data_IF_047760682845
#
_entry.id   IF_047760682845
#
_cell.length_a   1.000
_cell.length_b   1.000
_cell.length_c   1.000
_cell.angle_alpha   90.00
_cell.angle_beta   90.00
_cell.angle_gamma   90.00
#
_symmetry.space_group_name_H-M   'P 1'
#
loop_
_entity.id
_entity.type
_entity.pdbx_description
1 polymer ?
#
# COMPACT_ATOMS: atom_id res chain seq x y z
N UNK A 1 -10.03 -8.99 -16.93
CA UNK A 1 -9.36 -9.82 -17.61
C UNK A 1 -9.74 -11.29 -17.45
N UNK A 2 -9.79 -12.27 -18.22
CA UNK A 2 -10.34 -13.84 -18.20
C UNK A 2 -9.39 -14.46 -18.99
N UNK A 3 -8.85 -15.78 -17.73
CA UNK A 3 -8.34 -16.73 -18.83
C UNK A 3 -9.19 -17.99 -18.79
N UNK A 4 -8.75 -18.60 -19.74
CA UNK A 4 -9.40 -19.99 -20.65
C UNK A 4 -8.82 -21.47 -19.44
N UNK A 5 -9.35 -22.56 -19.59
CA UNK A 5 -8.97 -23.54 -19.16
C UNK A 5 -8.39 -24.68 -19.98
N UNK A 6 -6.40 -24.35 -19.90
CA UNK A 6 -5.97 -25.16 -20.41
C UNK A 6 -5.54 -26.39 -20.61
N UNK A 7 -5.58 -27.31 -21.18
CA UNK A 7 -5.13 -29.22 -20.79
C UNK A 7 -4.30 -28.94 -19.66
N UNK A 8 -4.98 -29.76 -18.63
CA UNK A 8 -4.87 -30.16 -17.41
C UNK A 8 -4.58 -29.05 -16.57
N UNK A 9 -5.59 -28.29 -16.26
CA UNK A 9 -6.12 -27.18 -15.08
C UNK A 9 -5.77 -26.51 -14.92
N UNK A 10 -4.09 -25.94 -15.61
CA UNK A 10 -3.28 -25.48 -15.60
C UNK A 10 -3.25 -23.74 -15.43
N UNK A 11 -4.28 -23.24 -15.56
CA UNK A 11 -5.26 -21.53 -15.94
C UNK A 11 -5.97 -21.28 -14.73
N UNK A 12 -6.27 -22.79 -14.17
CA UNK A 12 -7.71 -22.45 -13.29
C UNK A 12 -6.16 -22.84 -11.86
N UNK A 13 -5.59 -23.64 -11.89
CA UNK A 13 -4.83 -23.37 -10.39
C UNK A 13 -3.25 -22.03 -10.54
N UNK A 14 -3.39 -21.83 -11.91
CA UNK A 14 -2.59 -19.85 -11.69
C UNK A 14 -3.66 -19.06 -11.26
N UNK A 15 -5.20 -19.11 -11.23
CA UNK A 15 -6.34 -18.06 -10.81
C UNK A 15 -6.45 -18.20 -9.79
N UNK A 16 -6.56 -19.46 -9.20
CA UNK A 16 -6.35 -19.82 -7.60
C UNK A 16 -5.65 -19.31 -6.49
N UNK A 17 -4.56 -19.31 -7.61
CA UNK A 17 -3.07 -18.14 -6.62
C UNK A 17 -3.46 -16.55 -6.29
N UNK A 18 -4.29 -15.76 -7.84
CA UNK A 18 -4.26 -14.81 -7.77
C UNK A 18 -5.38 -14.40 -6.26
N UNK A 19 -4.88 -13.42 -5.41
CA UNK A 19 -5.12 -12.48 -4.70
C UNK A 19 -5.98 -11.20 -4.71
N UNK A 20 -6.51 -10.62 -4.42
CA UNK A 20 -6.85 -9.14 -4.43
C UNK A 20 -5.90 -8.66 -3.99
N UNK A 21 -5.27 -7.14 -4.50
CA UNK A 21 -4.12 -6.59 -3.95
C UNK A 21 -3.26 -6.68 -4.77
N UNK A 22 -3.05 -8.42 -5.54
CA UNK A 22 -1.97 -8.61 -6.53
C UNK A 22 -1.71 -7.58 -7.57
N UNK A 23 -0.37 -7.38 -7.82
CA UNK A 23 -0.03 -6.80 -8.80
C UNK A 23 0.06 -7.44 -10.42
N UNK A 24 -0.82 -7.29 -11.52
CA UNK A 24 -1.20 -7.77 -12.65
C UNK A 24 0.20 -7.02 -13.80
N UNK A 25 1.08 -7.61 -13.97
CA UNK A 25 2.07 -6.71 -15.36
C UNK A 25 0.97 -6.98 -16.67
N UNK A 26 0.78 -6.18 -17.42
CA UNK A 26 1.15 -6.11 -18.78
C UNK A 26 2.09 -6.30 -19.66
N UNK A 27 2.46 -7.61 -20.77
CA UNK A 27 3.85 -7.45 -21.31
C UNK A 27 3.48 -7.74 -22.84
N UNK A 28 4.22 -6.96 -23.67
CA UNK A 28 4.61 -7.01 -24.71
C UNK A 28 4.99 -6.35 -24.93
N UNK A 29 6.06 -6.77 -26.85
CA UNK A 29 6.90 -6.47 -27.78
C UNK A 29 8.11 -6.08 -26.13
N UNK A 30 8.67 -7.81 -25.54
CA UNK A 30 9.97 -7.73 -24.86
C UNK A 30 9.86 -6.46 -23.56
N UNK A 31 8.78 -5.77 -23.04
CA UNK A 31 8.29 -5.05 -22.32
C UNK A 31 7.20 -5.37 -21.39
N UNK A 32 6.94 -4.84 -20.19
CA UNK A 32 6.32 -4.79 -19.17
C UNK A 32 5.76 -3.12 -19.33
N UNK A 33 4.73 -2.95 -19.90
CA UNK A 33 4.44 -1.87 -20.31
C UNK A 33 3.33 -0.40 -19.22
N UNK A 34 2.33 -1.67 -18.73
CA UNK A 34 1.57 -1.79 -18.20
C UNK A 34 1.18 -2.24 -16.54
N UNK A 35 0.98 -2.05 -15.50
CA UNK A 35 0.41 -2.58 -14.30
C UNK A 35 -1.08 -2.21 -14.02
N UNK A 36 -1.53 -2.96 -13.26
CA UNK A 36 -2.49 -2.97 -12.11
C UNK A 36 -2.77 -3.68 -10.93
N UNK A 37 -3.88 -3.41 -10.20
CA UNK A 37 -4.21 -3.98 -9.12
C UNK A 37 -5.03 -5.13 -9.11
N UNK A 38 -5.24 -6.32 -8.75
CA UNK A 38 -6.34 -7.39 -8.57
C UNK A 38 -7.43 -6.74 -7.43
N UNK A 39 -8.86 -6.25 -7.80
CA UNK A 39 -9.76 -5.95 -7.19
C UNK A 39 -10.44 -7.18 -6.60
N UNK A 40 -11.25 -8.05 -7.73
CA UNK A 40 -11.84 -9.16 -7.43
C UNK A 40 -11.44 -10.46 -7.96
N UNK A 41 -11.90 -11.31 -8.03
CA UNK A 41 -11.73 -12.56 -9.04
C UNK A 41 -13.37 -13.05 -8.91
N UNK A 42 -13.64 -13.74 -10.06
CA UNK A 42 -15.37 -14.58 -10.46
C UNK A 42 -14.70 -15.82 -11.18
N UNK A 43 -15.62 -16.69 -10.93
CA UNK A 43 -15.58 -17.94 -12.07
C UNK A 43 -16.96 -17.97 -12.87
N UNK A 44 -16.94 -17.66 -13.86
CA UNK A 44 -18.26 -17.29 -14.61
C UNK A 44 -18.21 -17.61 -16.38
N UNK A 45 -18.79 -18.79 -16.52
CA UNK A 45 -18.82 -19.24 -17.97
C UNK A 45 -19.80 -18.45 -18.38
N UNK A 46 -20.75 -18.10 -17.90
CA UNK A 46 -22.18 -17.44 -19.09
C UNK A 46 -21.55 -15.67 -19.01
N UNK A 47 -20.91 -15.02 -18.14
CA UNK A 47 -20.19 -13.97 -18.39
C UNK A 47 -19.07 -14.27 -19.32
N UNK A 48 -18.57 -14.81 -19.12
CA UNK A 48 -17.49 -14.99 -19.97
C UNK A 48 -17.69 -15.24 -21.76
N UNK A 49 -19.14 -16.13 -22.11
CA UNK A 49 -19.60 -16.27 -23.34
C UNK A 49 -20.00 -14.94 -23.29
N UNK A 50 -20.49 -14.11 -22.66
CA UNK A 50 -21.27 -12.88 -23.35
C UNK A 50 -20.21 -11.71 -23.11
N UNK A 51 -18.94 -12.07 -22.96
CA UNK A 51 -18.07 -11.14 -23.10
C UNK A 51 -16.69 -11.12 -24.39
N UNK A 52 -16.84 -12.48 -24.64
CA UNK A 52 -15.49 -12.91 -25.34
C UNK A 52 -16.14 -14.03 -26.25
N UNK A 53 -16.96 -14.83 -25.87
CA UNK A 53 -17.41 -16.12 -26.86
C UNK A 53 -16.69 -16.72 -26.74
N UNK A 54 -16.90 -17.43 -27.65
CA UNK A 54 -15.59 -19.06 -27.98
C UNK A 54 -15.06 -19.12 -28.72
N UNK A 55 -13.57 -19.70 -28.73
CA UNK A 55 -12.29 -19.91 -29.74
C UNK A 55 -12.62 -21.09 -30.02
N UNK A 56 -11.76 -20.89 -31.54
CA UNK A 56 -12.20 -22.04 -32.68
C UNK A 56 -12.02 -23.44 -32.28
N UNK A 57 -11.74 -23.34 -30.74
CA UNK A 57 -11.70 -25.17 -29.52
C UNK A 57 -13.11 -25.67 -29.03
N UNK A 58 -13.91 -24.15 -28.81
CA UNK A 58 -15.00 -24.11 -28.08
C UNK A 58 -14.97 -24.04 -26.62
N UNK A 59 -13.60 -23.55 -26.10
CA UNK A 59 -13.39 -22.65 -24.77
C UNK A 59 -13.70 -21.32 -24.83
N UNK A 60 -14.31 -20.52 -23.18
CA UNK A 60 -14.12 -19.21 -23.28
C UNK A 60 -13.20 -19.23 -22.20
N UNK A 61 -13.18 -17.85 -21.80
CA UNK A 61 -12.27 -17.13 -20.74
C UNK A 61 -12.43 -17.06 -19.33
N UNK A 62 -13.55 -18.43 -18.77
CA UNK A 62 -14.90 -18.32 -17.73
C UNK A 62 -13.45 -17.47 -16.08
N UNK A 63 -12.20 -17.95 -16.09
CA UNK A 63 -11.43 -17.47 -14.72
C UNK A 63 -11.39 -15.96 -14.95
N UNK A 64 -12.10 -15.14 -14.33
CA UNK A 64 -12.39 -13.82 -14.48
C UNK A 64 -11.66 -12.96 -13.41
N UNK A 65 -10.75 -11.85 -13.13
CA UNK A 65 -10.61 -11.35 -12.40
C UNK A 65 -10.46 -9.54 -12.92
N UNK A 66 -10.86 -8.69 -11.98
CA UNK A 66 -11.03 -7.43 -12.07
C UNK A 66 -9.44 -6.28 -11.51
N UNK A 67 -9.41 -5.57 -12.19
CA UNK A 67 -7.80 -5.03 -12.05
C UNK A 67 -8.56 -3.36 -12.19
N UNK A 68 -7.87 -2.54 -11.24
CA UNK A 68 -8.03 -1.06 -10.66
C UNK A 68 -7.02 -0.57 -11.16
N UNK A 69 -6.76 0.38 -10.99
CA UNK A 69 -5.37 1.69 -10.84
C UNK A 69 -4.54 1.23 -12.10
N UNK A 70 -4.70 1.07 -13.44
CA UNK A 70 -4.09 0.50 -14.44
C UNK A 70 -3.27 1.59 -14.62
N UNK A 71 -1.91 1.53 -14.73
CA UNK A 71 -0.57 2.71 -15.24
C UNK A 71 -0.03 1.86 -15.69
N UNK A 72 0.79 3.30 -16.69
CA UNK A 72 2.09 3.19 -17.65
C UNK A 72 3.45 2.61 -16.93
N UNK A 73 3.52 1.75 -17.20
CA UNK A 73 5.21 1.79 -16.37
C UNK A 73 5.85 0.72 -17.41
N UNK A 74 7.22 1.11 -18.04
CA UNK A 74 7.80 0.57 -19.12
C UNK A 74 9.00 -0.32 -18.48
N UNK A 75 9.27 -1.08 -18.13
CA UNK A 75 10.05 -2.37 -17.35
C UNK A 75 10.59 -3.41 -19.28
N UNK A 76 12.11 -3.18 -19.36
CA UNK A 76 12.69 -4.51 -20.17
C UNK A 76 12.43 -5.99 -19.42
N UNK A 77 11.94 -6.89 -20.55
CA UNK A 77 12.15 -8.03 -19.89
C UNK A 77 13.10 -8.33 -19.48
N UNK A 78 14.42 -7.85 -20.17
CA UNK A 78 15.50 -8.23 -19.27
C UNK A 78 16.28 -7.96 -18.10
N UNK A 79 15.59 -6.47 -17.64
CA UNK A 79 15.75 -5.77 -16.21
C UNK A 79 14.87 -6.65 -15.58
N UNK A 80 13.83 -7.10 -15.82
CA UNK A 80 12.93 -8.17 -15.00
C UNK A 80 13.26 -9.27 -14.85
N UNK A 81 13.81 -9.72 -16.16
CA UNK A 81 14.20 -11.14 -15.69
C UNK A 81 15.81 -11.14 -14.74
N UNK A 82 16.61 -10.35 -14.80
CA UNK A 82 17.75 -9.46 -13.56
C UNK A 82 17.54 -9.67 -12.41
N UNK A 83 16.02 -8.94 -11.98
CA UNK A 83 15.55 -8.92 -11.02
C UNK A 83 15.12 -10.01 -10.07
N UNK A 84 13.90 -10.84 -10.80
CA UNK A 84 13.64 -11.82 -10.16
C UNK A 84 14.58 -13.45 -10.53
N UNK A 85 15.53 -13.30 -10.95
CA UNK A 85 16.85 -14.83 -10.90
C UNK A 85 15.85 -15.08 -12.24
N UNK A 86 15.34 -14.69 -13.14
CA UNK A 86 15.53 -15.43 -15.01
C UNK A 86 16.42 -15.56 -15.56
N UNK A 87 16.84 -16.73 -16.34
CA UNK A 87 17.73 -16.64 -17.43
C UNK A 87 17.52 -15.28 -18.33
N UNK A 88 18.53 -14.68 -18.71
CA UNK A 88 18.63 -13.23 -19.68
C UNK A 88 17.42 -13.74 -20.96
N UNK A 89 17.28 -15.10 -21.40
CA UNK A 89 16.49 -15.64 -22.79
C UNK A 89 15.40 -16.05 -22.07
N UNK A 90 14.84 -15.76 -21.02
CA UNK A 90 13.70 -16.56 -20.25
C UNK A 90 12.52 -15.02 -21.10
N UNK A 91 11.63 -15.69 -21.98
CA UNK A 91 10.15 -14.89 -21.90
C UNK A 91 8.90 -15.10 -21.88
N UNK A 92 7.94 -14.26 -21.01
CA UNK A 92 7.10 -14.76 -20.37
C UNK A 92 5.67 -15.01 -21.17
N UNK A 93 5.47 -16.20 -21.08
CA UNK A 93 4.47 -17.01 -21.88
C UNK A 93 3.20 -16.94 -20.98
N UNK A 94 2.25 -15.91 -22.14
CA UNK A 94 0.81 -15.74 -21.35
C UNK A 94 0.54 -15.42 -20.27
N UNK A 95 -0.44 -16.14 -19.20
CA UNK A 95 -0.40 -16.31 -18.06
C UNK A 95 0.55 -16.43 -16.81
N UNK A 96 1.50 -16.25 -16.51
CA UNK A 96 2.27 -16.56 -15.31
C UNK A 96 2.49 -16.20 -13.66
N UNK A 97 1.80 -16.48 -12.97
CA UNK A 97 1.96 -16.26 -11.16
C UNK A 97 3.41 -16.29 -10.58
N UNK A 98 3.97 -15.23 -10.29
CA UNK A 98 5.43 -15.08 -9.27
C UNK A 98 5.05 -15.93 -8.38
N UNK A 99 6.15 -16.81 -7.55
CA UNK A 99 5.82 -16.74 -6.36
C UNK A 99 6.48 -15.52 -5.41
N UNK A 100 6.24 -15.68 -3.98
CA UNK A 100 6.12 -14.23 -3.06
C UNK A 100 7.63 -13.34 -3.20
N UNK A 101 8.58 -14.72 -2.91
CA UNK A 101 10.08 -13.84 -3.01
C UNK A 101 10.14 -12.83 -4.23
N UNK A 102 10.27 -13.96 -5.89
CA UNK A 102 10.09 -13.19 -7.06
C UNK A 102 9.08 -11.56 -7.09
N UNK A 103 7.76 -11.38 -6.76
CA UNK A 103 7.46 -10.48 -6.48
C UNK A 103 7.60 -9.57 -5.63
N UNK A 104 8.56 -9.66 -4.53
CA UNK A 104 8.77 -9.10 -3.59
C UNK A 104 10.25 -8.13 -4.28
N UNK A 105 11.13 -8.89 -5.09
CA UNK A 105 11.97 -8.28 -5.66
C UNK A 105 11.67 -7.57 -6.11
N UNK A 106 10.43 -7.72 -7.37
CA UNK A 106 9.83 -6.36 -8.13
C UNK A 106 9.33 -5.47 -7.41
N UNK A 107 8.55 -5.24 -6.46
CA UNK A 107 7.61 -4.64 -6.08
C UNK A 107 9.16 -4.03 -5.68
N UNK A 108 9.80 -3.93 -4.78
CA UNK A 108 11.26 -3.43 -4.01
C UNK A 108 11.57 -2.26 -4.45
N UNK A 109 12.22 -3.14 -6.26
CA UNK A 109 12.80 -2.44 -6.99
C UNK A 109 12.02 -1.18 -7.38
N UNK A 110 11.20 -1.18 -8.16
CA UNK A 110 10.06 -0.17 -8.44
C UNK A 110 9.53 0.84 -7.95
N UNK A 111 9.27 0.28 -6.38
CA UNK A 111 8.55 1.04 -5.66
C UNK A 111 7.09 0.93 -5.53
N UNK A 112 6.61 -0.09 -6.56
CA UNK A 112 4.87 -0.27 -6.99
C UNK A 112 4.16 -0.36 -6.00
N UNK A 113 3.25 0.32 -5.12
CA UNK A 113 2.43 0.52 -4.12
C UNK A 113 0.92 0.75 -4.88
N UNK A 114 -0.06 -0.05 -4.77
CA UNK A 114 -1.47 0.15 -4.62
C UNK A 114 -1.41 1.88 -3.87
N UNK A 115 -2.18 2.56 -4.47
CA UNK A 115 -2.66 3.66 -3.65
C UNK A 115 -4.18 3.45 -3.18
N UNK A 116 -5.25 2.46 -3.87
CA UNK A 116 -6.51 2.07 -3.27
C UNK A 116 -6.20 0.51 -2.78
N UNK A 117 -5.43 -0.42 -3.40
CA UNK A 117 -5.73 -1.55 -3.16
C UNK A 117 -5.39 -2.35 -1.92
N UNK A 118 -6.66 -2.76 -1.72
CA UNK A 118 -6.77 -3.06 0.02
C UNK A 118 -6.10 -4.88 0.00
N UNK A 119 -4.51 -5.30 0.51
CA UNK A 119 -4.71 -6.05 0.65
C UNK A 119 -5.16 -6.82 2.11
N UNK A 120 -6.15 -7.90 1.57
CA UNK A 120 -6.48 -8.71 3.09
C UNK A 120 -5.18 -9.30 3.60
N UNK A 121 -4.33 -8.61 4.00
CA UNK A 121 -3.88 -8.98 5.26
C UNK A 121 -4.94 -9.29 6.62
N UNK A 122 -5.39 -10.39 6.94
CA UNK A 122 -5.83 -10.32 8.53
C UNK A 122 -5.00 -10.46 9.21
N UNK A 123 -5.66 -10.01 10.53
CA UNK A 123 -5.54 -9.61 11.69
C UNK A 123 -4.36 -10.64 12.16
N UNK A 124 -4.63 -11.72 11.88
CA UNK A 124 -3.51 -12.53 12.20
C UNK A 124 -2.15 -12.73 11.50
N UNK A 125 -1.97 -12.66 10.22
CA UNK A 125 -1.21 -12.03 9.30
C UNK A 125 -0.52 -11.02 9.77
N UNK A 126 -0.92 -10.24 10.30
CA UNK A 126 -0.27 -8.98 11.00
C UNK A 126 0.27 -9.02 12.26
N UNK A 127 -0.51 -9.94 12.72
CA UNK A 127 0.34 -10.04 14.04
C UNK A 127 1.29 -10.78 14.22
N UNK A 128 1.64 -12.01 13.09
CA UNK A 128 2.69 -12.64 12.49
C UNK A 128 3.56 -12.09 12.10
N UNK A 129 3.84 -11.14 11.69
CA UNK A 129 4.13 -9.59 10.98
C UNK A 129 5.30 -9.29 11.80
N UNK A 130 4.22 -8.48 12.47
CA UNK A 130 4.79 -7.73 13.70
C UNK A 130 5.66 -8.10 14.57
N UNK A 131 5.16 -9.94 14.59
CA UNK A 131 6.35 -10.66 15.63
C UNK A 131 7.56 -11.51 15.00
N UNK A 132 7.45 -11.16 13.47
CA UNK A 132 8.17 -11.61 12.92
C UNK A 132 9.69 -10.55 12.48
N UNK A 133 8.96 -9.40 13.27
CA UNK A 133 9.87 -7.74 13.05
C UNK A 133 11.31 -8.24 14.00
N UNK A 134 11.76 -9.02 14.68
CA UNK A 134 11.97 -9.20 16.05
C UNK A 134 13.81 -8.96 15.13
N UNK A 135 14.36 -8.70 14.37
CA UNK A 135 15.26 -9.09 13.72
C UNK A 135 15.70 -7.60 13.10
N UNK A 136 16.26 -6.60 13.07
CA UNK A 136 16.51 -4.91 12.90
C UNK A 136 17.50 -5.49 11.55
N UNK A 137 16.55 -6.28 10.34
CA UNK A 137 17.61 -6.14 8.78
C UNK A 137 16.86 -5.14 8.57
N UNK A 138 17.55 -4.27 8.00
CA UNK A 138 17.16 -3.02 7.11
C UNK A 138 17.72 -3.76 4.98
N UNK A 139 17.53 -4.97 5.19
CA UNK A 139 17.83 -5.59 3.83
C UNK A 139 16.36 -5.48 3.47
N UNK A 140 16.28 -6.40 2.04
CA UNK A 140 14.95 -5.97 1.42
C UNK A 140 14.12 -7.04 2.41
N UNK A 141 13.90 -7.58 3.45
CA UNK A 141 13.06 -8.50 3.32
C UNK A 141 12.51 -7.67 5.12
N UNK A 142 13.24 -6.48 5.36
CA UNK A 142 12.52 -5.80 6.85
C UNK A 142 12.26 -4.94 5.64
N UNK A 143 12.72 -4.09 4.26
CA UNK A 143 11.52 -3.62 3.48
C UNK A 143 10.26 -3.78 3.23
N UNK A 144 10.39 -4.89 2.55
CA UNK A 144 8.97 -5.72 2.27
C UNK A 144 7.90 -5.75 3.82
N UNK A 145 8.47 -6.09 4.68
CA UNK A 145 7.54 -6.22 6.21
C UNK A 145 6.87 -4.41 6.62
N UNK A 146 7.54 -3.59 6.24
CA UNK A 146 7.24 -2.39 6.53
C UNK A 146 6.52 -1.43 5.43
N UNK A 147 7.00 -2.25 4.62
CA UNK A 147 5.97 -2.35 3.11
C UNK A 147 4.17 -2.74 3.65
N UNK A 148 4.35 -4.48 4.05
CA UNK A 148 3.14 -5.15 4.49
C UNK A 148 2.17 -3.81 5.61
N UNK A 149 3.16 -4.01 6.49
CA UNK A 149 2.59 -3.02 7.75
C UNK A 149 1.41 -1.98 7.18
N UNK A 150 2.55 -1.07 6.24
CA UNK A 150 1.94 0.43 5.92
C UNK A 150 0.71 0.26 5.15
N UNK A 151 0.52 -0.93 4.26
CA UNK A 151 -0.73 -1.46 3.62
C UNK A 151 -1.84 -1.70 4.03
N UNK A 152 -1.47 -2.74 5.18
CA UNK A 152 -2.80 -3.43 6.48
C UNK A 152 -3.26 -1.71 6.96
N UNK A 153 -2.06 -1.05 7.47
CA UNK A 153 -2.75 0.41 8.42
C UNK A 153 -3.38 1.21 7.35
N UNK A 154 -3.05 1.35 5.88
CA UNK A 154 -4.06 2.71 5.27
C UNK A 154 -5.05 1.27 4.85
N UNK A 155 -5.43 0.21 4.95
CA UNK A 155 -6.21 -0.09 4.87
C UNK A 155 -7.15 -0.26 5.93
N UNK A 156 -6.61 -0.46 7.34
CA UNK A 156 -7.47 -0.03 8.30
C UNK A 156 -8.11 1.46 8.65
N UNK A 157 -7.29 2.37 8.46
CA UNK A 157 -7.41 3.82 8.35
C UNK A 157 -8.64 4.03 7.30
N UNK A 158 -8.33 3.72 5.86
CA UNK A 158 -9.27 4.42 5.00
C UNK A 158 -10.91 3.59 4.91
N UNK A 159 -10.42 2.10 4.99
CA UNK A 159 -11.53 1.24 4.43
C UNK A 159 -11.67 1.25 2.84
N UNK A 160 -12.97 1.65 2.75
CA UNK A 160 -13.43 1.90 1.59
C UNK A 160 -13.18 3.01 0.69
N UNK A 161 -12.91 3.90 1.76
CA UNK A 161 -13.13 5.57 0.77
C UNK A 161 -12.25 5.78 0.29
N UNK A 162 -12.23 6.70 -0.67
CA UNK A 162 -11.47 7.00 -1.92
C UNK A 162 -11.16 8.71 -1.95
N UNK A 163 -11.90 9.31 -0.15
CA UNK A 163 -11.07 10.85 -0.38
C UNK A 163 -11.51 10.68 1.16
N UNK A 164 -10.36 11.60 1.93
CA UNK A 164 -10.33 11.84 3.33
C UNK A 164 -9.82 12.57 3.86
N UNK A 165 -10.00 13.41 4.88
CA UNK A 165 -9.31 14.18 5.26
C UNK A 165 -8.27 14.28 6.00
N UNK A 166 -7.27 15.20 5.93
CA UNK A 166 -5.92 15.30 6.96
C UNK A 166 -6.50 15.50 8.25
N UNK A 167 -6.02 15.05 8.97
CA UNK A 167 -5.94 14.95 10.66
C UNK A 167 -5.48 16.21 11.10
N UNK A 168 -4.49 16.86 9.98
CA UNK A 168 -3.62 17.86 10.99
C UNK A 168 -4.57 19.45 10.01
N UNK A 169 -3.99 19.43 8.95
CA UNK A 169 -4.68 20.58 8.18
C UNK A 169 -6.16 21.00 7.95
N UNK A 170 -6.89 19.68 7.57
CA UNK A 170 -8.50 19.42 7.65
C UNK A 170 -9.00 19.14 6.07
N UNK A 171 -7.73 19.93 5.42
CA UNK A 171 -8.22 19.41 4.17
C UNK A 171 -9.05 18.17 3.40
N UNK A 172 -9.91 17.84 2.66
CA UNK A 172 -9.70 16.83 2.25
C UNK A 172 -9.11 16.30 0.93
N UNK A 173 -8.65 15.19 0.96
CA UNK A 173 -7.76 14.60 -0.37
C UNK A 173 -8.11 12.84 -0.89
N UNK A 174 -7.72 12.77 -2.17
CA UNK A 174 -7.66 11.23 -2.97
C UNK A 174 -6.92 11.01 -1.71
N UNK A 175 -7.52 9.12 -0.82
CA UNK A 175 -6.40 8.61 -0.08
C UNK A 175 -5.14 8.41 -0.41
N UNK A 176 -5.07 8.62 -2.06
CA UNK A 176 -3.45 8.41 -2.65
C UNK A 176 -2.52 10.03 -2.22
N UNK A 177 -2.96 10.81 -1.60
CA UNK A 177 -2.36 11.91 -1.05
C UNK A 177 -2.39 12.20 0.17
N UNK A 178 -3.07 10.89 0.96
CA UNK A 178 -2.72 10.61 2.55
C UNK A 178 -2.17 9.45 2.74
N UNK A 179 -0.91 9.96 3.76
CA UNK A 179 -0.67 8.86 4.84
C UNK A 179 -1.17 8.40 6.09
N UNK A 180 -0.85 6.55 6.32
CA UNK A 180 -0.74 6.19 7.77
C UNK A 180 0.42 6.43 8.45
N UNK A 181 0.05 7.72 8.64
CA UNK A 181 1.22 8.39 9.24
C UNK A 181 1.00 7.89 10.69
N UNK A 182 2.46 7.61 11.51
CA UNK A 182 2.79 6.90 12.78
C UNK A 182 2.45 8.09 13.94
N UNK A 183 1.40 8.43 15.06
CA UNK A 183 1.57 9.26 15.67
C UNK A 183 2.66 9.13 17.01
N UNK A 184 3.04 7.92 17.23
CA UNK A 184 4.15 7.47 18.09
C UNK A 184 5.43 7.40 16.72
N UNK A 185 6.47 7.72 16.67
CA UNK A 185 7.46 6.92 15.95
C UNK A 185 7.55 5.27 16.21
N UNK A 186 7.23 4.80 14.63
CA UNK A 186 7.67 3.20 14.65
C UNK A 186 8.99 2.99 15.45
N UNK A 187 9.98 3.02 15.25
CA UNK A 187 11.30 2.58 15.87
C UNK A 187 11.22 2.62 17.43
N UNK A 188 9.97 3.66 18.34
CA UNK A 188 9.81 3.96 19.32
C UNK A 188 8.74 2.95 20.11
N UNK A 189 7.84 2.26 18.93
CA UNK A 189 6.64 1.35 19.45
C UNK A 189 7.12 0.13 20.43
N UNK A 190 6.56 -0.48 21.18
CA UNK A 190 6.85 -1.57 21.68
C UNK A 190 5.81 -2.93 20.50
N UNK A 191 6.01 -4.24 20.38
CA UNK A 191 4.97 -4.58 19.73
C UNK A 191 3.45 -4.50 19.98
N UNK A 192 3.30 -4.55 21.24
CA UNK A 192 1.66 -4.05 21.68
C UNK A 192 1.36 -3.14 21.38
N UNK A 193 1.88 -1.92 21.53
CA UNK A 193 1.44 -0.28 20.12
C UNK A 193 1.04 -0.43 18.74
N UNK A 194 2.68 -1.38 18.31
CA UNK A 194 2.40 -1.53 17.00
C UNK A 194 0.86 -2.64 16.57
N UNK A 195 0.42 -3.09 17.52
CA UNK A 195 -0.67 -4.16 17.15
C UNK A 195 -1.90 -3.45 17.80
N UNK A 196 -1.61 -2.04 18.57
CA UNK A 196 -2.48 -1.00 18.11
C UNK A 196 -3.09 -0.12 16.88
N UNK A 197 -3.10 -1.14 15.99
CA UNK A 197 -3.41 -0.38 14.41
C UNK A 197 -4.26 0.69 14.32
N UNK A 198 -5.85 0.47 15.55
CA UNK A 198 -7.10 1.73 15.27
C UNK A 198 -6.56 3.08 15.89
N UNK A 199 -5.22 2.53 16.38
CA UNK A 199 -5.20 4.27 17.71
C UNK A 199 -3.70 4.72 17.32
N UNK A 200 -2.41 3.86 16.45
CA UNK A 200 -1.37 4.36 16.32
C UNK A 200 -0.87 5.25 15.07
N UNK A 201 -2.04 5.02 14.24
CA UNK A 201 -1.38 6.34 12.85
C UNK A 201 -2.91 6.83 12.80
N UNK A 202 -2.47 8.08 12.06
CA UNK A 202 -3.79 9.36 11.66
C UNK A 202 -3.24 9.47 10.15
N UNK A 203 -4.43 10.02 9.83
CA UNK A 203 -4.13 10.32 7.86
C UNK A 203 -3.68 11.11 7.76
N UNK A 204 -2.41 11.62 7.05
CA UNK A 204 -1.46 13.11 7.33
C UNK A 204 -1.19 13.12 5.50
N UNK A 205 -1.45 14.65 5.10
CA UNK A 205 -1.23 14.83 3.90
C UNK A 205 0.40 14.53 3.71
N UNK A 206 0.78 14.45 2.09
CA UNK A 206 1.29 14.47 1.35
C UNK A 206 2.36 15.84 1.29
N UNK A 207 1.21 16.81 0.89
CA UNK A 207 1.44 18.23 0.90
C UNK A 207 2.46 18.94 2.11
N UNK A 208 2.32 17.97 2.96
CA UNK A 208 3.90 18.58 4.12
C UNK A 208 3.32 18.61 5.97
N UNK A 209 1.86 18.01 5.87
CA UNK A 209 1.54 17.58 6.85
C UNK A 209 2.31 16.41 7.73
N UNK A 210 2.27 15.04 7.20
CA UNK A 210 3.24 14.07 7.49
C UNK A 210 4.70 14.59 7.72
N UNK A 211 5.59 15.38 6.84
CA UNK A 211 6.71 15.74 7.33
C UNK A 211 6.96 16.76 8.07
N UNK A 212 5.89 17.68 8.83
CA UNK A 212 6.08 18.22 9.66
C UNK A 212 5.72 18.05 10.85
N UNK A 213 5.20 16.78 11.00
CA UNK A 213 4.70 15.89 11.88
C UNK A 213 6.05 15.05 12.91
N UNK A 214 6.57 14.39 11.58
CA UNK A 214 7.64 13.55 11.75
C UNK A 214 9.22 14.19 12.32
N UNK A 215 8.94 15.27 11.84
CA UNK A 215 10.37 16.41 11.72
C UNK A 215 9.91 17.34 13.32
N UNK A 216 8.49 17.16 13.86
CA UNK A 216 8.39 17.84 15.10
C UNK A 216 8.34 19.28 15.18
N UNK A 217 7.87 20.14 14.00
CA UNK A 217 7.83 21.56 13.82
C UNK A 217 6.28 21.74 14.53
N UNK A 218 5.30 20.74 13.99
CA UNK A 218 3.93 20.57 14.55
C UNK A 218 3.88 19.30 15.70
N UNK A 219 3.03 19.81 16.44
CA UNK A 219 2.25 18.30 17.38
C UNK A 219 0.82 18.48 18.07
N UNK A 220 0.10 17.64 18.05
CA UNK A 220 -1.46 17.80 18.87
C UNK A 220 -1.38 18.05 20.57
N UNK A 221 -2.38 18.39 21.20
CA UNK A 221 -2.52 18.28 22.57
C UNK A 221 -4.39 18.95 22.50
N UNK A 222 -4.98 18.45 23.05
CA UNK A 222 -6.42 18.71 23.88
C UNK A 222 -7.13 19.15 22.35
N UNK A 223 -7.01 18.13 21.49
CA UNK A 223 -7.39 17.88 20.16
C UNK A 223 -7.12 19.05 19.37
N UNK A 224 -5.90 20.05 19.62
CA UNK A 224 -5.49 21.01 18.70
C UNK A 224 -4.11 20.86 18.38
N UNK A 225 -4.18 21.51 17.02
CA UNK A 225 -2.76 21.37 16.46
C UNK A 225 -1.87 22.59 16.74
N UNK A 226 -0.53 21.91 17.66
CA UNK A 226 0.72 23.00 18.14
C UNK A 226 1.69 23.11 17.15
N UNK A 227 2.45 24.18 17.36
CA UNK A 227 3.39 24.27 16.32
C UNK A 227 4.78 24.98 16.99
N UNK A 228 5.52 24.08 17.07
CA UNK A 228 6.72 24.05 17.82
C UNK A 228 7.72 25.46 17.67
N UNK A 229 8.31 25.66 18.34
CA UNK A 229 9.56 26.60 17.85
C UNK A 229 10.69 25.81 17.61
N UNK A 230 10.72 25.87 15.98
CA UNK A 230 11.62 25.56 15.36
C UNK A 230 12.30 26.95 14.49
N UNK A 231 13.66 26.50 13.98
CA UNK A 231 13.60 27.48 12.71
C UNK A 231 13.05 27.54 11.49
N UNK A 232 12.24 28.59 10.59
CA UNK A 232 11.17 28.46 9.91
C UNK A 232 11.95 29.50 9.04
N UNK A 233 11.70 29.10 7.48
CA UNK A 233 11.45 30.59 6.38
C UNK A 233 10.20 30.64 5.99
N UNK A 234 10.10 31.99 5.84
CA UNK A 234 8.69 32.88 6.02
C UNK A 234 7.53 31.88 5.26
N UNK A 235 8.08 31.45 4.26
CA UNK A 235 6.91 30.37 3.16
C UNK A 235 6.23 29.32 4.61
N UNK A 236 7.31 28.55 5.17
CA UNK A 236 7.10 27.60 6.25
C UNK A 236 6.09 28.32 7.26
N UNK A 237 6.71 29.38 7.96
CA UNK A 237 5.81 30.18 9.36
C UNK A 237 4.48 30.22 8.47
N UNK A 238 4.19 30.78 7.43
CA UNK A 238 3.09 31.04 6.93
C UNK A 238 2.25 29.63 6.63
N UNK A 239 2.32 28.73 6.09
CA UNK A 239 1.97 27.20 6.45
C UNK A 239 1.54 26.80 7.77
N UNK A 240 2.59 27.44 8.67
CA UNK A 240 2.33 26.54 10.24
C UNK A 240 1.19 27.44 10.80
N UNK A 241 1.16 28.93 10.86
CA UNK A 241 0.40 29.51 11.00
C UNK A 241 -1.06 29.32 10.58
N UNK A 242 -1.24 29.02 9.06
CA UNK A 242 -2.45 28.46 8.82
C UNK A 242 -2.89 26.90 9.16
N UNK A 243 -2.39 26.07 10.23
CA UNK A 243 -2.85 24.95 10.16
C UNK A 243 -2.54 25.13 11.93
N UNK A 244 -1.86 26.38 12.86
CA UNK A 244 -1.92 26.04 13.97
C UNK A 244 -3.56 26.47 14.91
N UNK A 245 -4.00 25.56 15.84
CA UNK A 245 -5.09 26.18 16.39
C UNK A 245 -6.18 25.19 15.64
N UNK A 246 -6.11 24.23 14.58
CA UNK A 246 -6.79 23.55 13.85
C UNK A 246 -7.62 22.35 14.87
N UNK A 247 -8.43 21.85 14.40
CA UNK A 247 -9.14 20.33 15.19
C UNK A 247 -8.07 19.27 14.04
N UNK A 248 -7.65 18.34 15.37
CA UNK A 248 -7.11 17.48 15.08
C UNK A 248 -8.44 16.03 15.21
N UNK A 249 -8.87 15.53 14.34
CA UNK A 249 -9.92 14.68 14.46
C UNK A 249 -9.78 13.18 15.10
N UNK A 250 -8.27 12.80 14.74
CA UNK A 250 -7.38 11.64 15.54
C UNK A 250 -7.59 11.53 16.53
N UNK A 251 -7.54 12.83 17.51
CA UNK A 251 -7.30 13.07 18.57
C UNK A 251 -8.22 12.71 19.68
N UNK A 252 -7.92 11.60 20.99
CA UNK A 252 -8.86 11.02 21.51
C UNK A 252 -8.77 10.39 23.02
N UNK A 253 -9.30 10.45 23.87
CA UNK A 253 -8.44 9.32 24.89
C UNK A 253 -7.52 8.29 24.90
N UNK A 254 -7.92 7.51 23.48
CA UNK A 254 -7.04 6.07 23.35
C UNK A 254 -6.01 7.01 22.57
N UNK A 255 -5.71 8.04 21.22
CA UNK A 255 -5.15 8.00 21.14
C UNK A 255 -3.95 9.38 21.88
N UNK A 256 -4.64 9.79 22.65
CA UNK A 256 -3.84 11.19 23.55
C UNK A 256 -2.44 10.43 24.30
N UNK A 257 -1.83 9.14 24.75
CA UNK A 257 -0.63 8.75 25.21
C UNK A 257 0.06 8.82 23.97
N UNK A 258 0.04 8.14 22.61
CA UNK A 258 0.88 8.77 21.68
C UNK A 258 1.41 10.16 21.22
N UNK A 259 0.42 10.90 21.14
CA UNK A 259 0.38 12.23 21.01
C UNK A 259 1.40 13.31 21.88
N UNK A 260 1.02 12.49 23.46
CA UNK A 260 1.87 13.01 24.47
C UNK A 260 3.37 12.50 24.86
N UNK A 261 3.16 11.34 24.06
CA UNK A 261 5.01 10.95 23.67
C UNK A 261 5.30 11.47 22.43
N UNK A 262 4.78 11.69 21.48
CA UNK A 262 5.46 12.85 20.47
C UNK A 262 6.00 13.92 20.46
N UNK A 263 5.00 14.91 21.72
CA UNK A 263 4.82 15.79 22.19
C UNK A 263 6.23 15.87 23.10
N UNK A 264 6.27 15.02 24.00
CA UNK A 264 7.42 14.93 24.50
C UNK A 264 9.31 14.80 24.18
N UNK A 265 8.60 13.42 22.98
CA UNK A 265 10.15 13.56 22.32
C UNK A 265 10.67 14.77 21.38
N UNK A 266 10.01 15.97 20.98
CA UNK A 266 9.96 16.69 20.21
C UNK A 266 10.35 18.03 21.05
N UNK A 267 10.13 18.29 22.36
CA UNK A 267 10.15 19.49 23.10
C UNK A 267 11.37 19.19 23.77
N UNK A 268 12.12 19.18 22.74
CA UNK A 268 13.78 18.95 23.75
C UNK A 268 14.16 20.53 22.90
#
# INVERSE_FOLDING_TARGET
MGSYNRSKNVNANKWDRIQPADITFFSANRTLYSYGFVTYKIHNKSLAEELWGYNSKGETWEYIYFLDEIREHTIPIALFNDIVGYSENYMIQCFTVLDEDKSNALLTYFDLESETAIQPVSQDKYKENIDSFKVEDLDIEGKSKNRAEQSFLRKTLFGNKTIEACGICGKEYPISFLVASHIKKRSFCTNEEKLDYNNIVMPMCKFGCDDLFEKGYISVANRKVLVNKKVATEPLNSYLNSIKGKDCESWNNSTEIFFEWHRNHHSI
#
